data_IF_829160092209
#
_entry.id   IF_829160092209
#
_cell.length_a   1.000
_cell.length_b   1.000
_cell.length_c   1.000
_cell.angle_alpha   90.00
_cell.angle_beta   90.00
_cell.angle_gamma   90.00
#
_symmetry.space_group_name_H-M   'P 1'
#
loop_
_entity.id
_entity.type
_entity.pdbx_description
1 polymer ?
#
# COMPACT_ATOMS: atom_id res chain seq x y z
N UNK A 1 14.92 -1.57 -29.83
CA UNK A 1 15.27 -1.80 -28.15
C UNK A 1 14.34 -0.40 -27.08
N UNK A 2 13.11 -0.17 -27.63
CA UNK A 2 12.79 0.65 -26.61
C UNK A 2 11.08 0.31 -25.48
N UNK A 3 12.22 -0.51 -24.40
CA UNK A 3 10.12 -0.81 -23.74
C UNK A 3 9.57 -0.22 -23.34
N UNK A 4 8.35 0.66 -23.49
CA UNK A 4 7.82 1.52 -23.69
C UNK A 4 6.38 0.93 -23.14
N UNK A 5 5.96 -0.23 -22.08
CA UNK A 5 5.04 -1.08 -21.95
C UNK A 5 4.93 -1.44 -20.82
N UNK A 6 5.72 -0.69 -19.15
CA UNK A 6 5.62 -0.82 -17.97
C UNK A 6 4.72 -0.82 -16.99
N UNK A 7 4.02 0.49 -17.38
CA UNK A 7 3.19 1.38 -16.59
C UNK A 7 1.86 0.89 -16.28
N UNK A 8 1.40 0.03 -17.17
CA UNK A 8 0.04 -0.19 -16.79
C UNK A 8 -0.25 -1.72 -15.77
N UNK A 9 -1.23 -1.83 -15.26
CA UNK A 9 -1.70 -2.53 -14.29
C UNK A 9 -2.47 -3.57 -15.42
N UNK A 10 -1.72 -4.61 -16.16
CA UNK A 10 -2.66 -5.42 -17.06
C UNK A 10 -3.81 -5.61 -16.36
N UNK A 11 -5.44 -5.60 -16.84
CA UNK A 11 -6.58 -5.82 -16.42
C UNK A 11 -6.43 -7.05 -15.60
N UNK A 12 -5.78 -8.12 -16.35
CA UNK A 12 -5.68 -9.68 -16.14
C UNK A 12 -5.06 -9.43 -15.08
N UNK A 13 -4.37 -8.84 -14.74
CA UNK A 13 -3.39 -9.00 -13.40
C UNK A 13 -3.87 -8.51 -12.15
N UNK A 14 -4.65 -7.80 -12.79
CA UNK A 14 -5.37 -7.07 -11.49
C UNK A 14 -6.79 -7.38 -11.04
N UNK A 15 -7.18 -8.41 -12.06
CA UNK A 15 -8.01 -9.34 -11.64
C UNK A 15 -7.51 -10.39 -10.83
N UNK A 16 -5.97 -11.25 -11.02
CA UNK A 16 -5.91 -12.29 -10.26
C UNK A 16 -5.50 -11.53 -9.00
N UNK A 17 -4.77 -10.15 -9.01
CA UNK A 17 -4.42 -9.96 -7.62
C UNK A 17 -5.61 -9.55 -6.70
N UNK A 18 -6.43 -9.02 -6.70
CA UNK A 18 -7.55 -8.58 -6.38
C UNK A 18 -8.69 -10.02 -6.04
N UNK A 19 -8.51 -11.17 -6.71
CA UNK A 19 -8.91 -12.37 -6.27
C UNK A 19 -7.89 -13.57 -5.65
N UNK A 20 -6.81 -13.32 -5.77
CA UNK A 20 -5.80 -13.54 -4.41
C UNK A 20 -5.99 -12.79 -3.11
N UNK A 21 -6.47 -11.44 -3.24
CA UNK A 21 -6.44 -10.65 -1.90
C UNK A 21 -7.86 -11.11 -1.28
N UNK A 22 -8.88 -11.42 -2.32
CA UNK A 22 -10.30 -12.15 -1.83
C UNK A 22 -9.93 -13.30 -1.01
N UNK A 23 -8.99 -14.43 -1.59
CA UNK A 23 -9.12 -16.06 -0.39
C UNK A 23 -8.66 -15.48 0.61
N UNK A 24 -7.77 -14.27 1.44
CA UNK A 24 -7.17 -13.75 2.50
C UNK A 24 -8.22 -13.54 3.36
N UNK A 25 -9.58 -13.22 3.12
CA UNK A 25 -10.33 -12.47 3.91
C UNK A 25 -9.70 -11.56 4.79
N UNK A 26 -8.99 -10.66 4.50
CA UNK A 26 -8.04 -10.25 5.81
C UNK A 26 -8.84 -8.51 5.64
N UNK A 27 -10.07 -8.49 4.60
CA UNK A 27 -10.44 -7.45 4.85
C UNK A 27 -11.49 -6.99 6.19
N UNK A 28 -11.74 -5.98 6.93
CA UNK A 28 -12.68 -6.19 7.92
C UNK A 28 -12.26 -7.26 8.48
N UNK A 29 -10.89 -7.83 8.75
CA UNK A 29 -10.60 -8.28 10.21
C UNK A 29 -9.91 -7.33 11.55
N UNK A 30 -9.74 -7.43 12.51
CA UNK A 30 -9.69 -6.90 13.59
C UNK A 30 -8.17 -6.42 13.68
N UNK A 31 -7.81 -6.41 15.01
CA UNK A 31 -6.08 -6.03 14.65
C UNK A 31 -5.68 -7.16 15.42
N UNK A 32 -3.93 -7.45 14.69
CA UNK A 32 -3.49 -8.75 14.87
C UNK A 32 -1.93 -8.45 15.23
N UNK A 33 -1.30 -9.07 16.43
CA UNK A 33 -0.39 -8.32 16.92
C UNK A 33 0.94 -8.85 16.12
N UNK A 34 0.85 -9.63 15.38
CA UNK A 34 2.08 -10.09 14.70
C UNK A 34 2.17 -8.94 13.89
N UNK A 35 1.21 -8.30 12.96
CA UNK A 35 1.31 -6.99 11.80
C UNK A 35 2.13 -6.21 12.68
N UNK A 36 1.60 -6.06 13.98
CA UNK A 36 1.70 -4.45 14.68
C UNK A 36 2.84 -4.77 14.94
N UNK A 37 4.02 -5.80 15.31
CA UNK A 37 5.48 -6.41 15.69
C UNK A 37 6.45 -5.40 14.56
N UNK A 38 5.77 -6.05 13.29
CA UNK A 38 6.62 -5.68 12.37
C UNK A 38 6.44 -4.17 11.96
N UNK A 39 5.66 -3.74 12.05
CA UNK A 39 5.25 -2.04 11.94
C UNK A 39 5.61 -1.12 12.98
N UNK A 40 5.77 -1.98 14.22
CA UNK A 40 6.79 -1.02 15.55
C UNK A 40 8.12 -1.24 15.40
N UNK A 41 8.67 -2.37 14.66
CA UNK A 41 10.44 -2.66 13.94
C UNK A 41 10.49 -1.82 12.93
N UNK A 42 10.04 -1.87 12.07
CA UNK A 42 10.05 -0.96 10.75
C UNK A 42 10.11 1.01 11.44
N UNK A 43 9.20 0.85 11.93
CA UNK A 43 9.52 2.48 12.65
C UNK A 43 10.48 2.64 13.15
N UNK A 44 11.03 1.88 14.35
CA UNK A 44 12.48 1.61 15.19
C UNK A 44 13.64 1.71 13.92
N UNK A 45 13.83 0.79 13.68
CA UNK A 45 14.79 0.73 12.29
C UNK A 45 14.87 2.44 11.67
N UNK A 46 14.22 2.16 11.33
CA UNK A 46 14.03 3.39 10.20
C UNK A 46 14.05 4.55 10.72
N UNK A 47 13.94 4.65 11.92
CA UNK A 47 13.60 6.31 13.06
C UNK A 47 12.64 7.00 12.15
N UNK A 48 11.53 6.32 11.97
CA UNK A 48 10.48 7.16 11.21
C UNK A 48 8.81 7.48 11.83
N UNK A 49 8.79 8.80 12.00
CA UNK A 49 7.32 8.82 12.90
C UNK A 49 6.00 7.60 12.69
N UNK A 50 6.22 7.56 11.10
CA UNK A 50 4.92 6.37 10.65
C UNK A 50 5.51 4.99 9.75
N UNK A 51 4.60 4.06 10.30
CA UNK A 51 5.36 2.66 9.49
C UNK A 51 3.67 1.73 9.65
N UNK A 52 3.48 1.30 8.41
CA UNK A 52 2.38 0.89 8.55
C UNK A 52 1.87 -0.45 7.57
N UNK A 53 0.97 -1.46 7.56
CA UNK A 53 1.41 -2.45 6.67
C UNK A 53 -0.52 -2.00 6.18
N UNK A 54 -0.25 -2.21 4.70
CA UNK A 54 -1.82 -2.17 4.13
C UNK A 54 -2.43 -3.30 3.28
N UNK A 55 -3.44 -3.38 2.83
CA UNK A 55 -4.02 -4.19 1.13
C UNK A 55 -4.74 -3.27 0.92
N UNK A 56 -4.24 -3.66 -0.87
CA UNK A 56 -4.84 -2.39 -1.58
C UNK A 56 -6.05 -3.11 -2.34
N UNK A 57 -7.24 -3.26 -1.97
CA UNK A 57 -8.71 -3.43 -2.62
C UNK A 57 -8.97 -2.80 -3.68
N UNK A 58 -9.77 -2.72 -4.69
CA UNK A 58 -10.25 -2.59 -5.77
C UNK A 58 -10.39 -1.16 -5.73
N UNK A 59 -11.57 -0.58 -4.80
CA UNK A 59 -11.37 0.94 -4.51
C UNK A 59 -10.85 1.48 -3.18
N UNK A 60 -10.39 0.73 -1.95
CA UNK A 60 -9.65 1.93 -1.08
C UNK A 60 -8.36 0.61 -0.68
N UNK A 61 -7.95 1.28 0.08
CA UNK A 61 -6.65 0.63 0.36
C UNK A 61 -7.18 0.48 2.24
N UNK A 62 -6.86 -0.74 2.63
CA UNK A 62 -7.33 -1.34 4.37
C UNK A 62 -5.91 -1.26 4.64
N UNK A 63 -5.77 -0.08 5.80
CA UNK A 63 -4.46 -0.27 6.87
C UNK A 63 -4.82 -1.11 7.82
N UNK A 64 -4.05 -2.25 7.55
CA UNK A 64 -4.30 -3.59 8.75
C UNK A 64 -3.69 -3.16 10.19
N UNK A 65 -2.60 -2.70 10.19
CA UNK A 65 -1.54 -2.27 10.99
C UNK A 65 -1.07 -0.82 11.28
N UNK A 66 -0.66 -0.16 12.02
CA UNK A 66 0.39 1.10 11.54
C UNK A 66 0.78 1.47 13.17
N UNK A 67 1.81 2.10 13.25
CA UNK A 67 2.34 3.05 14.14
C UNK A 67 2.14 4.59 13.24
N UNK A 68 2.08 5.32 14.67
CA UNK A 68 1.99 7.06 14.11
C UNK A 68 1.08 7.50 13.05
N UNK A 69 0.16 6.51 12.70
CA UNK A 69 -0.90 7.18 11.86
C UNK A 69 -2.37 7.41 12.93
N UNK A 70 -3.31 7.95 12.24
CA UNK A 70 -4.37 8.02 13.07
C UNK A 70 -5.07 6.37 12.97
N UNK A 71 -5.86 5.96 13.90
CA UNK A 71 -6.78 4.51 13.65
C UNK A 71 -8.19 5.31 12.69
N UNK A 72 -7.99 6.26 12.31
CA UNK A 72 -9.81 6.52 11.70
C UNK A 72 -9.33 6.18 10.48
N UNK A 73 -7.90 6.39 9.79
CA UNK A 73 -7.50 6.07 8.13
C UNK A 73 -7.70 4.42 8.19
N UNK A 74 -8.15 4.01 9.01
CA UNK A 74 -8.26 2.59 8.40
C UNK A 74 -8.32 1.60 7.25
N UNK A 75 -9.52 3.17 6.74
CA UNK A 75 -9.64 2.48 5.08
C UNK A 75 -9.37 3.99 4.39
N UNK A 76 -8.22 4.01 3.56
CA UNK A 76 -8.47 5.68 2.51
C UNK A 76 -8.44 5.26 1.32
N UNK A 77 -9.26 5.98 0.18
CA UNK A 77 -9.55 5.91 -0.97
C UNK A 77 -8.65 5.01 -1.64
N UNK A 78 -8.99 4.54 -2.92
CA UNK A 78 -7.33 4.34 -3.65
C UNK A 78 -6.68 5.24 -4.33
N UNK A 79 -7.36 6.34 -4.51
CA UNK A 79 -7.09 7.08 -5.38
C UNK A 79 -5.85 8.28 -4.93
N UNK A 80 -6.41 8.25 -3.25
CA UNK A 80 -5.43 8.88 -2.16
C UNK A 80 -4.52 7.92 -1.56
N UNK A 81 -4.24 6.76 -2.15
CA UNK A 81 -3.34 5.76 -1.29
C UNK A 81 -1.85 5.89 -2.45
N UNK A 82 -0.89 6.11 -1.79
CA UNK A 82 0.60 6.11 -2.11
C UNK A 82 0.35 4.47 -2.31
N UNK A 83 0.22 3.50 -1.46
CA UNK A 83 0.73 2.34 -1.88
C UNK A 83 -0.09 2.02 -3.08
N UNK A 84 -0.94 2.87 -3.62
CA UNK A 84 -1.35 2.54 -5.01
C UNK A 84 -0.47 2.17 -6.18
N UNK A 85 0.79 3.06 -5.47
CA UNK A 85 1.72 3.08 -6.91
C UNK A 85 2.59 1.74 -6.71
N UNK A 86 2.55 1.38 -5.24
CA UNK A 86 3.94 0.36 -4.90
C UNK A 86 2.96 -0.99 -4.87
N UNK A 87 2.21 -1.34 -5.25
CA UNK A 87 1.40 -2.41 -6.10
C UNK A 87 1.55 -2.73 -7.37
N UNK A 88 2.13 -1.93 -8.32
CA UNK A 88 1.92 -2.06 -10.01
C UNK A 88 3.07 -2.64 -10.31
N UNK A 89 4.37 -2.65 -9.48
CA UNK A 89 6.10 -3.06 -9.45
C UNK A 89 5.82 -4.18 -8.70
N UNK A 90 6.99 -4.99 -8.82
CA UNK A 90 7.44 -6.31 -7.25
C UNK A 90 8.35 -5.35 -6.85
N UNK A 91 9.23 -4.27 -7.92
CA UNK A 91 10.57 -3.62 -7.12
C UNK A 91 9.88 -2.43 -6.04
N UNK A 92 11.17 -2.01 -5.53
CA UNK A 92 11.00 -0.68 -4.34
C UNK A 92 10.44 0.46 -5.22
N UNK A 93 9.26 1.15 -4.60
CA UNK A 93 9.01 2.07 -4.64
C UNK A 93 9.69 3.21 -3.54
N UNK A 94 10.25 4.39 -4.28
CA UNK A 94 10.94 5.43 -3.11
C UNK A 94 10.16 6.62 -4.10
N UNK A 95 9.90 7.98 -3.06
CA UNK A 95 9.32 8.51 -2.81
C UNK A 95 10.27 9.55 -2.13
N UNK A 96 10.76 10.50 -2.86
CA UNK A 96 11.92 11.53 -2.00
C UNK A 96 11.15 12.45 -1.40
N UNK A 97 9.97 13.42 -1.68
CA UNK A 97 9.42 13.89 -1.56
C UNK A 97 8.12 13.94 -2.32
N UNK A 98 6.92 13.79 -1.64
CA UNK A 98 5.59 13.48 -2.34
C UNK A 98 5.02 14.58 -2.54
N UNK A 99 5.42 15.92 -2.48
CA UNK A 99 4.78 17.22 -2.48
C UNK A 99 5.27 17.78 -4.29
N UNK A 100 6.14 16.95 -4.57
CA UNK A 100 7.07 17.27 -5.66
C UNK A 100 6.96 16.11 -6.91
N UNK A 101 6.69 15.23 -6.51
CA UNK A 101 6.71 13.82 -7.16
C UNK A 101 6.08 13.65 -8.58
N UNK A 102 5.58 13.51 -9.26
CA UNK A 102 5.45 14.09 -10.93
C UNK A 102 3.55 12.29 -10.74
N UNK A 103 4.86 11.47 -10.19
CA UNK A 103 3.72 10.43 -9.86
C UNK A 103 2.42 10.42 -9.25
N UNK A 104 2.09 11.82 -8.05
CA UNK A 104 1.27 12.30 -7.48
C UNK A 104 0.31 13.41 -7.47
N UNK A 105 0.92 13.76 -9.38
CA UNK A 105 0.41 15.04 -9.35
C UNK A 105 -1.13 15.36 -10.07
N UNK A 106 -1.85 15.37 -9.43
CA UNK A 106 -3.31 15.47 -9.73
C UNK A 106 -3.25 15.87 -11.67
#
# INVERSE_FOLDING_TARGET
MSNKDKNTINPSSEELRLAALQRYRIFNSGDEPGFRHICQLASTIFKVPIAHISFLGENQEFVKEQVGLSKTLRYVDRKHSLCSLAVLDATLTVIEDAATDHRLAD
#
